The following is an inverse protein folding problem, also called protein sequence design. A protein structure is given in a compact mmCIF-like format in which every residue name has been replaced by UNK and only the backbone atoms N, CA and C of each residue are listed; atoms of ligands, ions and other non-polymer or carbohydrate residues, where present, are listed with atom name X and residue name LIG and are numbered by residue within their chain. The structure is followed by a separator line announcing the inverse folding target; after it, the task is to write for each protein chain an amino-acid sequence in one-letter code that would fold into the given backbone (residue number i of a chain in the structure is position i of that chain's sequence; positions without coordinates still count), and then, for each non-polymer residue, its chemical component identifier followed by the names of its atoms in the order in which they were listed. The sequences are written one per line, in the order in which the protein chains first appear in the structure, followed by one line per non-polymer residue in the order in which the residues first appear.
data_IF_960684702284
#
_entry.id   IF_960684702284
#
_cell.length_a   1.000
_cell.length_b   1.000
_cell.length_c   1.000
_cell.angle_alpha   90.00
_cell.angle_beta   90.00
_cell.angle_gamma   90.00
#
_symmetry.space_group_name_H-M   'P 1'
#
loop_
_entity.id
_entity.type
_entity.pdbx_description
1 polymer ?
#
# COMPACT_ATOMS: atom_id res chain seq x y z
N UNK A 1 -64.25 39.46 40.53
CA UNK A 1 -62.69 38.52 40.18
C UNK A 1 -63.33 37.54 39.48
N UNK A 2 -62.76 37.18 37.77
CA UNK A 2 -63.09 36.08 37.14
C UNK A 2 -61.32 35.12 37.59
N UNK A 3 -61.62 34.02 37.99
CA UNK A 3 -60.94 32.80 37.77
C UNK A 3 -60.18 33.05 36.02
N UNK A 4 -58.58 32.62 36.48
CA UNK A 4 -58.08 32.47 35.28
C UNK A 4 -58.08 30.83 34.14
N UNK A 5 -58.54 30.97 33.34
CA UNK A 5 -58.85 29.92 32.23
C UNK A 5 -57.55 29.16 32.72
N UNK A 6 -57.28 28.11 32.35
CA UNK A 6 -56.20 26.87 32.48
C UNK A 6 -55.94 26.21 30.68
N UNK A 7 -55.33 27.09 30.08
CA UNK A 7 -55.02 26.34 28.98
C UNK A 7 -54.66 24.78 29.09
N UNK A 8 -55.51 24.15 28.35
CA UNK A 8 -55.10 22.44 28.59
C UNK A 8 -53.47 22.31 27.41
N UNK A 9 -52.39 21.87 28.44
CA UNK A 9 -51.31 21.74 28.19
C UNK A 9 -51.62 20.83 26.91
N UNK A 10 -50.54 20.78 25.73
CA UNK A 10 -50.49 19.55 24.60
C UNK A 10 -50.41 18.74 25.08
N UNK A 11 -50.88 17.36 24.81
CA UNK A 11 -50.31 16.32 25.85
C UNK A 11 -49.20 15.85 24.84
N UNK A 12 -48.11 15.39 25.85
CA UNK A 12 -46.70 14.65 25.23
C UNK A 12 -47.50 12.83 24.93
N UNK A 13 -47.24 13.47 23.45
CA UNK A 13 -47.67 11.86 22.56
C UNK A 13 -46.71 11.02 23.72
N UNK A 14 -47.23 10.19 24.57
CA UNK A 14 -46.07 9.55 25.50
C UNK A 14 -45.32 8.15 24.35
N UNK A 15 -44.56 8.00 23.89
CA UNK A 15 -44.28 7.01 22.98
C UNK A 15 -44.27 5.35 23.30
N UNK A 16 -45.86 4.70 22.81
CA UNK A 16 -45.82 3.76 23.01
C UNK A 16 -44.91 2.14 22.59
N UNK A 17 -44.21 1.78 23.12
CA UNK A 17 -42.91 0.59 22.34
C UNK A 17 -44.10 -0.24 21.78
N UNK A 18 -45.37 -0.89 22.21
CA UNK A 18 -46.15 -2.00 21.87
C UNK A 18 -47.25 -1.20 20.77
N UNK A 19 -47.25 -0.34 20.34
CA UNK A 19 -48.33 0.57 19.77
C UNK A 19 -47.01 0.21 18.53
N UNK A 20 -46.31 1.07 18.44
CA UNK A 20 -45.05 1.01 17.43
C UNK A 20 -45.02 -0.19 17.09
N UNK A 21 -44.48 -0.92 18.21
CA UNK A 21 -44.14 -2.88 17.43
C UNK A 21 -45.24 -3.49 16.73
N UNK A 22 -46.21 -3.18 17.04
CA UNK A 22 -47.99 -3.66 16.15
C UNK A 22 -47.85 -3.21 15.05
N UNK A 23 -47.41 -1.84 14.96
CA UNK A 23 -47.58 -0.74 13.44
C UNK A 23 -46.44 -1.63 12.43
N UNK A 24 -45.34 -1.80 12.76
CA UNK A 24 -43.96 -1.97 12.43
C UNK A 24 -43.56 -2.89 12.53
N UNK A 25 -44.03 -4.33 12.84
CA UNK A 25 -43.37 -5.77 13.17
C UNK A 25 -42.70 -5.79 11.77
N UNK A 26 -43.79 -5.76 10.60
CA UNK A 26 -43.16 -6.42 9.65
C UNK A 26 -42.37 -6.07 8.64
N UNK A 27 -42.32 -4.86 9.25
CA UNK A 27 -41.05 -3.62 8.28
C UNK A 27 -39.80 -4.10 9.12
N UNK A 28 -39.72 -4.13 10.41
CA UNK A 28 -39.13 -4.89 11.61
C UNK A 28 -38.02 -5.94 11.03
N UNK A 29 -39.21 -7.07 11.24
CA UNK A 29 -38.45 -8.50 10.50
C UNK A 29 -38.43 -8.52 9.28
N UNK A 30 -38.84 -7.78 8.09
CA UNK A 30 -37.91 -7.81 6.87
C UNK A 30 -36.39 -7.28 7.06
N UNK A 31 -36.87 -6.04 7.44
CA UNK A 31 -35.23 -5.38 7.42
C UNK A 31 -34.10 -6.06 8.66
N UNK A 32 -35.04 -7.03 9.28
CA UNK A 32 -34.01 -8.49 10.36
C UNK A 32 -33.34 -9.17 9.35
N UNK A 33 -34.31 -9.77 8.25
CA UNK A 33 -33.84 -10.42 7.44
C UNK A 33 -33.22 -10.34 6.68
N UNK A 34 -33.25 -8.86 6.14
CA UNK A 34 -32.01 -8.66 4.85
C UNK A 34 -30.59 -8.42 5.59
N UNK A 35 -30.62 -8.08 6.74
CA UNK A 35 -29.93 -7.77 8.06
C UNK A 35 -28.77 -9.22 7.79
N UNK A 36 -29.54 -10.40 8.25
CA UNK A 36 -28.74 -11.54 8.56
C UNK A 36 -28.45 -12.25 7.33
N UNK A 37 -29.40 -11.73 5.96
CA UNK A 37 -28.41 -12.23 4.88
C UNK A 37 -27.64 -11.44 4.27
N UNK A 38 -27.36 -9.94 4.61
CA UNK A 38 -25.89 -9.36 4.54
C UNK A 38 -25.24 -9.99 5.29
N UNK A 39 -25.17 -9.53 6.56
CA UNK A 39 -24.03 -10.76 7.32
C UNK A 39 -24.01 -11.75 6.74
N UNK A 40 -24.35 -12.89 6.50
CA UNK A 40 -24.48 -14.49 6.57
C UNK A 40 -23.32 -14.43 4.61
N UNK A 41 -24.07 -13.24 3.40
CA UNK A 41 -23.30 -13.07 2.57
C UNK A 41 -21.59 -12.52 2.52
N UNK A 42 -21.43 -11.80 3.86
CA UNK A 42 -20.25 -10.94 3.94
C UNK A 42 -19.61 -12.30 4.77
N UNK A 43 -19.88 -12.57 5.63
CA UNK A 43 -19.15 -13.98 6.19
C UNK A 43 -18.21 -14.95 5.35
N UNK A 44 -19.62 -15.43 4.32
CA UNK A 44 -19.35 -16.29 3.24
C UNK A 44 -18.04 -15.86 2.26
N UNK A 45 -18.31 -14.87 2.04
CA UNK A 45 -17.33 -13.98 1.30
C UNK A 45 -16.03 -14.05 1.30
N UNK A 46 -16.22 -13.56 3.10
CA UNK A 46 -14.68 -13.47 4.03
C UNK A 46 -14.02 -15.04 3.95
N UNK A 47 -14.69 -15.96 3.96
CA UNK A 47 -14.55 -17.56 3.98
C UNK A 47 -13.24 -17.27 2.72
N UNK A 48 -14.37 -17.31 2.19
CA UNK A 48 -13.85 -18.12 0.40
C UNK A 48 -12.88 -17.12 0.07
N UNK A 49 -12.50 -15.46 0.60
CA UNK A 49 -11.31 -14.65 0.54
C UNK A 49 -10.00 -15.83 1.23
N UNK A 50 -10.29 -15.75 2.62
CA UNK A 50 -9.48 -16.33 3.28
C UNK A 50 -8.52 -17.81 3.02
N UNK A 51 -9.70 -18.50 2.53
CA UNK A 51 -9.26 -19.90 2.05
C UNK A 51 -8.57 -20.01 0.14
N UNK A 52 -9.01 -18.97 -0.43
CA UNK A 52 -8.34 -18.48 -1.53
C UNK A 52 -6.68 -17.84 -0.93
N UNK A 53 -6.91 -17.16 -0.36
CA UNK A 53 -5.32 -16.37 0.31
C UNK A 53 -4.41 -17.31 0.86
N UNK A 54 -4.62 -18.42 1.52
CA UNK A 54 -4.25 -19.31 2.30
C UNK A 54 -3.78 -20.16 0.96
N UNK A 55 -4.58 -20.88 0.46
CA UNK A 55 -4.02 -21.40 -0.68
C UNK A 55 -3.19 -21.22 -1.66
N UNK A 56 -3.21 -19.76 -1.96
CA UNK A 56 -1.86 -19.04 -2.96
C UNK A 56 -1.19 -19.03 -1.71
N UNK A 57 -1.03 -18.62 -0.41
CA UNK A 57 0.33 -18.43 0.41
C UNK A 57 0.88 -19.82 0.54
N UNK A 58 0.70 -20.77 0.20
CA UNK A 58 0.66 -22.23 0.14
C UNK A 58 1.78 -22.71 -1.04
N UNK A 59 1.11 -22.60 -2.53
CA UNK A 59 1.81 -22.26 -3.63
C UNK A 59 2.77 -20.97 -3.54
N UNK A 60 2.96 -19.88 -3.51
CA UNK A 60 3.98 -18.94 -3.21
C UNK A 60 5.05 -20.02 -2.37
N UNK A 61 4.59 -20.08 -1.28
CA UNK A 61 5.82 -20.51 -0.28
C UNK A 61 6.70 -22.16 -1.39
N UNK A 62 6.08 -22.47 -2.02
CA UNK A 62 7.10 -23.64 -3.08
C UNK A 62 7.42 -23.10 -4.17
N UNK A 63 7.26 -21.30 -4.46
CA UNK A 63 7.37 -21.29 -5.61
C UNK A 63 8.79 -20.68 -5.48
N UNK A 64 9.68 -20.98 -6.81
CA UNK A 64 11.33 -20.63 -6.81
C UNK A 64 11.65 -20.43 -7.80
N UNK A 65 10.93 -20.27 -8.94
CA UNK A 65 10.86 -19.87 -10.91
C UNK A 65 10.74 -19.04 -11.07
N UNK A 66 10.51 -18.43 -12.30
CA UNK A 66 9.54 -17.52 -12.83
C UNK A 66 8.23 -17.91 -13.23
N UNK A 67 8.24 -19.62 -13.71
CA UNK A 67 7.06 -20.11 -13.88
C UNK A 67 5.79 -19.99 -12.60
N UNK A 68 6.81 -20.44 -11.81
CA UNK A 68 5.96 -21.21 -10.17
C UNK A 68 5.13 -19.56 -9.63
N UNK A 69 5.90 -18.32 -10.17
CA UNK A 69 5.28 -17.06 -9.61
C UNK A 69 4.16 -16.32 -10.60
N UNK A 70 4.44 -16.33 -12.12
CA UNK A 70 3.67 -16.51 -13.11
C UNK A 70 2.06 -17.52 -12.80
N UNK A 71 2.79 -18.67 -12.13
CA UNK A 71 1.30 -19.31 -11.92
C UNK A 71 0.19 -18.66 -10.30
N UNK A 72 1.16 -18.59 -9.99
CA UNK A 72 0.85 -18.52 -8.45
C UNK A 72 -0.51 -16.94 -9.05
N UNK A 73 0.50 -16.09 -9.87
CA UNK A 73 -0.41 -14.58 -10.27
C UNK A 73 -1.71 -15.09 -11.04
N UNK A 74 -1.33 -15.83 -11.95
CA UNK A 74 -2.76 -16.81 -12.93
C UNK A 74 -3.51 -17.09 -11.96
N UNK A 75 -3.61 -18.23 -11.38
CA UNK A 75 -4.18 -18.52 -10.54
C UNK A 75 -4.99 -18.22 -9.42
N UNK A 76 -4.44 -17.19 -8.67
CA UNK A 76 -4.70 -16.23 -7.63
C UNK A 76 -5.16 -14.97 -7.88
N UNK A 77 -5.01 -14.25 -8.89
CA UNK A 77 -4.90 -13.09 -9.06
C UNK A 77 -6.06 -12.23 -8.26
N UNK A 78 -5.84 -10.77 -8.00
CA UNK A 78 -6.44 -10.23 -6.73
C UNK A 78 -6.28 -10.72 -5.48
N UNK A 79 -5.66 -11.82 -5.49
CA UNK A 79 -5.40 -12.23 -3.35
C UNK A 79 -3.60 -11.13 -3.31
N UNK A 80 -3.58 -11.03 -1.54
CA UNK A 80 -2.31 -10.32 -1.53
C UNK A 80 -1.14 -11.26 -2.00
N UNK A 81 -1.16 -12.74 -1.67
CA UNK A 81 -0.33 -13.58 -2.52
C UNK A 81 0.35 -13.40 -3.79
N UNK A 82 -0.42 -12.93 -4.79
CA UNK A 82 -0.19 -12.43 -5.98
C UNK A 82 0.25 -11.64 -5.95
N UNK A 83 0.06 -10.35 -5.42
CA UNK A 83 0.77 -9.05 -4.98
C UNK A 83 2.47 -9.46 -4.90
N UNK A 84 2.63 -10.70 -3.82
CA UNK A 84 3.59 -10.74 -3.37
C UNK A 84 4.57 -11.35 -4.42
N UNK A 85 4.09 -12.48 -5.17
CA UNK A 85 4.60 -12.98 -6.15
C UNK A 85 4.79 -12.40 -7.50
N UNK A 86 4.24 -11.08 -7.41
CA UNK A 86 4.87 -10.23 -8.88
C UNK A 86 6.11 -9.46 -8.26
N UNK A 87 6.41 -9.32 -6.91
CA UNK A 87 7.27 -8.50 -6.25
C UNK A 87 8.58 -9.84 -6.12
N UNK A 88 8.44 -11.21 -6.18
CA UNK A 88 9.14 -12.03 -6.25
C UNK A 88 9.70 -12.49 -7.85
N UNK A 89 8.90 -12.25 -8.68
CA UNK A 89 9.02 -12.44 -9.91
C UNK A 89 9.66 -11.07 -10.59
N UNK A 90 9.58 -10.18 -10.20
CA UNK A 90 10.26 -8.75 -10.97
C UNK A 90 11.82 -8.73 -10.12
N UNK A 91 12.06 -9.40 -9.01
CA UNK A 91 13.16 -9.82 -8.25
C UNK A 91 13.72 -10.77 -9.43
N UNK A 92 13.44 -11.63 -9.22
CA UNK A 92 13.86 -12.87 -9.88
C UNK A 92 14.59 -12.60 -11.30
N UNK A 93 13.44 -11.56 -12.15
CA UNK A 93 13.95 -11.76 -13.40
C UNK A 93 15.00 -10.34 -13.80
N UNK A 94 14.73 -9.58 -12.72
CA UNK A 94 16.31 -8.19 -12.44
C UNK A 94 17.88 -9.49 -12.69
N UNK A 95 17.29 -10.31 -11.45
CA UNK A 95 18.75 -11.32 -11.40
C UNK A 95 19.08 -11.51 -12.50
N UNK A 96 18.02 -12.28 -13.61
CA UNK A 96 18.46 -12.94 -14.67
C UNK A 96 18.86 -11.60 -15.79
N UNK A 97 18.75 -10.42 -15.43
CA UNK A 97 19.26 -9.15 -16.46
C UNK A 97 18.04 -8.92 -17.36
N UNK A 98 16.70 -9.56 -17.41
CA UNK A 98 15.55 -9.04 -17.72
C UNK A 98 15.08 -7.41 -16.99
N UNK A 99 15.59 -6.45 -17.12
CA UNK A 99 15.25 -5.52 -16.87
C UNK A 99 14.27 -5.24 -17.35
N UNK A 100 13.65 -5.13 -18.64
CA UNK A 100 11.92 -4.69 -18.59
C UNK A 100 11.05 -5.70 -18.76
N UNK A 101 10.98 -6.95 -18.37
CA UNK A 101 10.27 -7.94 -17.54
C UNK A 101 10.02 -7.51 -16.59
N UNK A 102 10.78 -7.70 -15.83
CA UNK A 102 10.97 -6.40 -14.25
C UNK A 102 10.23 -5.46 -13.96
N UNK A 103 10.61 -4.54 -15.07
CA UNK A 103 9.66 -3.08 -14.61
C UNK A 103 8.38 -3.34 -15.13
N UNK A 104 7.63 -4.44 -16.11
CA UNK A 104 6.40 -4.59 -16.62
C UNK A 104 5.82 -5.34 -14.97
N UNK A 105 6.28 -6.16 -14.35
CA UNK A 105 5.95 -6.66 -14.15
C UNK A 105 5.53 -5.94 -12.39
N UNK A 106 6.47 -4.99 -11.87
CA UNK A 106 6.08 -3.73 -11.06
C UNK A 106 5.40 -3.17 -11.25
N UNK A 107 5.38 -2.68 -12.52
CA UNK A 107 4.53 -1.79 -12.98
C UNK A 107 2.82 -2.26 -13.04
N UNK A 108 2.55 -3.53 -13.15
CA UNK A 108 1.17 -4.31 -12.73
C UNK A 108 1.15 -4.33 -11.39
N UNK A 109 1.87 -4.77 -10.77
CA UNK A 109 1.67 -4.61 -8.94
C UNK A 109 1.14 -3.33 -8.76
N UNK A 110 2.25 -2.23 -8.66
CA UNK A 110 1.80 -0.99 -8.29
C UNK A 110 0.46 -0.52 -8.92
N UNK A 111 -0.15 -1.01 -9.80
CA UNK A 111 -1.53 -1.09 -10.57
C UNK A 111 -2.36 -1.74 -10.08
N UNK A 112 -2.00 -2.68 -9.78
CA UNK A 112 -3.07 -3.72 -9.71
C UNK A 112 -3.45 -3.70 -7.48
N UNK A 113 -2.32 -3.48 -6.87
CA UNK A 113 -2.01 -3.66 -5.27
C UNK A 113 -1.37 -1.94 -4.80
N UNK A 114 -2.48 -0.97 -5.02
CA UNK A 114 -1.61 0.39 -4.64
C UNK A 114 -2.03 0.63 -3.16
N UNK A 115 -2.75 -0.34 -2.14
CA UNK A 115 -2.45 -0.10 -1.04
C UNK A 115 -2.01 -1.78 -0.50
N UNK A 116 -1.19 -2.27 -1.12
CA UNK A 116 0.26 -3.02 -1.07
C UNK A 116 1.07 -2.55 0.45
N UNK A 117 1.55 -3.30 1.53
CA UNK A 117 2.37 -2.63 2.42
C UNK A 117 3.85 -2.45 1.67
N UNK A 118 4.35 -3.17 0.91
CA UNK A 118 5.30 -3.00 0.19
C UNK A 118 4.83 -2.25 -1.32
N UNK A 119 4.10 -1.83 -1.44
CA UNK A 119 4.00 -0.42 -2.50
C UNK A 119 5.22 0.57 -2.84
N UNK A 120 5.85 1.09 -1.48
CA UNK A 120 7.18 1.64 -1.78
C UNK A 120 8.72 0.97 -2.09
N UNK A 121 8.79 -0.19 -1.91
CA UNK A 121 9.34 -0.94 -2.28
C UNK A 121 9.63 -1.28 -3.93
N UNK A 122 8.29 -1.69 -4.42
CA UNK A 122 8.20 -1.41 -5.63
C UNK A 122 8.83 -0.57 -6.08
N UNK A 123 8.45 0.33 -5.73
CA UNK A 123 8.45 1.73 -6.81
C UNK A 123 9.94 1.82 -6.74
N UNK A 124 10.98 1.54 -5.07
CA UNK A 124 12.31 1.61 -5.46
C UNK A 124 12.89 0.94 -6.15
N UNK A 125 12.31 -0.64 -6.28
CA UNK A 125 12.61 -1.86 -7.15
C UNK A 125 12.98 -1.06 -8.74
N UNK A 126 11.57 -0.51 -9.27
CA UNK A 126 11.28 0.33 -10.70
C UNK A 126 12.37 1.14 -10.76
N UNK A 127 12.89 1.74 -9.35
CA UNK A 127 13.91 2.89 -9.99
C UNK A 127 15.32 2.37 -10.24
N UNK A 128 15.55 1.05 -9.34
CA UNK A 128 16.72 0.34 -9.29
C UNK A 128 16.31 -0.15 -10.73
N UNK A 129 15.97 -0.45 -11.64
CA UNK A 129 15.76 -1.11 -12.85
C UNK A 129 16.26 0.32 -13.76
N UNK A 130 15.45 1.30 -13.27
CA UNK A 130 15.63 2.24 -14.50
C UNK A 130 17.40 3.06 -14.57
N UNK A 131 17.71 2.63 -13.70
CA UNK A 131 19.02 2.76 -13.15
C UNK A 131 19.77 2.11 -13.61
N UNK A 132 19.78 0.91 -13.42
CA UNK A 132 20.73 -0.36 -14.22
C UNK A 132 20.49 -0.10 -15.90
N UNK A 133 19.28 0.15 -16.07
CA UNK A 133 19.30 0.70 -17.60
C UNK A 133 20.31 1.95 -18.12
N UNK A 134 20.59 2.61 -17.44
CA UNK A 134 21.36 3.98 -17.15
C UNK A 134 20.45 5.43 -17.64
N UNK A 135 19.12 4.61 -17.36
CA UNK A 135 18.08 6.04 -17.51
C UNK A 135 18.08 6.83 -16.11
N UNK A 136 18.82 7.68 -15.86
CA UNK A 136 19.24 8.13 -14.88
C UNK A 136 18.53 9.18 -14.26
N UNK A 137 17.61 10.56 -15.07
CA UNK A 137 16.58 11.32 -15.01
C UNK A 137 15.60 10.34 -14.56
N UNK A 138 14.91 9.10 -14.98
CA UNK A 138 13.58 8.64 -15.11
C UNK A 138 14.12 7.83 -13.85
N UNK A 139 14.75 7.34 -13.10
CA UNK A 139 15.07 6.67 -11.74
C UNK A 139 15.24 7.81 -10.96
N UNK A 140 16.00 9.03 -11.29
CA UNK A 140 15.60 10.52 -10.00
C UNK A 140 14.47 10.61 -9.55
N UNK A 141 13.38 10.89 -10.62
CA UNK A 141 11.65 10.86 -10.67
C UNK A 141 11.83 9.83 -9.94
N UNK A 142 11.63 9.22 -10.08
CA UNK A 142 10.81 7.42 -9.62
C UNK A 142 10.82 7.18 -8.45
N UNK A 143 12.88 7.65 -7.71
CA UNK A 143 13.36 7.76 -6.38
C UNK A 143 12.55 9.11 -5.53
N UNK A 144 12.20 10.03 -6.45
CA UNK A 144 11.79 11.29 -5.69
C UNK A 144 10.21 11.12 -5.15
N UNK A 145 9.58 10.51 -6.32
CA UNK A 145 8.13 10.01 -5.81
C UNK A 145 8.34 8.58 -4.56
N UNK A 146 9.07 8.20 -4.16
CA UNK A 146 9.10 7.50 -2.93
C UNK A 146 9.33 8.09 -1.70
N UNK A 147 10.54 9.35 -1.81
CA UNK A 147 10.92 10.29 -1.11
C UNK A 147 9.59 11.15 -0.60
N UNK A 148 9.12 11.67 -1.06
CA UNK A 148 7.95 12.12 -1.28
C UNK A 148 6.42 11.62 -0.48
N UNK A 149 5.82 10.47 -1.33
CA UNK A 149 4.44 10.09 -1.36
C UNK A 149 4.56 8.82 -0.19
N UNK A 150 5.97 8.40 -0.32
CA UNK A 150 6.05 7.40 1.28
C UNK A 150 7.47 7.51 1.72
N UNK A 151 7.30 9.08 2.38
CA UNK A 151 8.28 9.27 3.16
C UNK A 151 8.52 8.60 4.46
N UNK A 152 7.14 8.16 5.10
CA UNK A 152 7.75 7.40 6.66
C UNK A 152 7.64 5.86 5.98
N UNK A 153 8.33 5.70 5.60
CA UNK A 153 8.75 3.92 4.44
C UNK A 153 9.94 3.32 4.89
N UNK A 154 9.97 2.48 5.01
CA UNK A 154 11.34 1.74 4.69
C UNK A 154 12.13 2.12 3.80
N UNK A 155 11.61 2.06 2.82
CA UNK A 155 12.23 2.23 1.05
C UNK A 155 12.54 4.22 1.51
N UNK A 156 11.69 4.94 2.14
CA UNK A 156 12.44 6.12 1.56
C UNK A 156 13.74 6.74 1.86
N UNK A 157 14.71 6.09 2.70
CA UNK A 157 15.89 6.10 3.35
C UNK A 157 16.77 5.64 2.28
N UNK A 158 16.68 4.45 1.76
CA UNK A 158 17.18 3.92 0.24
C UNK A 158 17.04 4.73 -1.01
N UNK A 159 15.65 5.30 -1.18
CA UNK A 159 15.47 6.07 -2.27
C UNK A 159 16.36 7.41 -2.00
N UNK A 160 16.27 7.89 -1.31
CA UNK A 160 16.68 9.30 -1.17
C UNK A 160 18.49 9.13 -0.90
N UNK A 161 18.88 7.95 -0.45
CA UNK A 161 20.62 7.65 -0.31
C UNK A 161 20.55 7.67 -1.89
N UNK A 162 19.87 7.00 -2.86
CA UNK A 162 20.44 6.65 -4.50
C UNK A 162 19.77 7.85 -5.20
N UNK A 163 19.17 8.40 -5.05
CA UNK A 163 18.60 10.45 -5.31
C UNK A 163 20.16 10.93 -5.08
N UNK A 164 21.06 10.66 -4.34
CA UNK A 164 22.11 11.76 -4.07
C UNK A 164 23.14 11.25 -4.33
N UNK A 165 23.08 9.90 -4.82
CA UNK A 165 24.52 9.02 -5.24
C UNK A 165 24.13 9.23 -6.91
N UNK A 166 23.13 9.38 -7.70
CA UNK A 166 22.63 9.90 -8.80
C UNK A 166 23.09 11.48 -9.23
N UNK A 167 22.74 12.39 -8.55
CA UNK A 167 23.12 13.47 -8.15
C UNK A 167 24.54 13.87 -8.58
N UNK A 168 25.25 13.31 -7.72
CA UNK A 168 26.45 13.24 -7.56
C UNK A 168 27.24 12.63 -8.79
N UNK A 169 27.37 11.33 -9.28
CA UNK A 169 27.33 10.90 -10.60
C UNK A 169 26.98 11.99 -12.08
N UNK A 170 25.79 12.52 -11.69
CA UNK A 170 25.77 14.03 -12.40
C UNK A 170 26.20 15.20 -12.60
N UNK A 171 27.74 15.17 -11.60
CA UNK A 171 28.08 16.25 -11.18
C UNK A 171 27.65 17.62 -10.54
N UNK A 172 25.97 17.11 -10.02
CA UNK A 172 25.27 17.98 -9.48
C UNK A 172 25.47 18.39 -8.07
N UNK A 173 26.61 18.20 -7.17
CA UNK A 173 27.48 18.19 -6.36
C UNK A 173 26.81 19.11 -4.95
N UNK A 174 26.31 20.09 -5.09
CA UNK A 174 25.76 20.31 -4.15
C UNK A 174 24.42 20.29 -3.66
N UNK A 175 23.24 19.77 -4.70
CA UNK A 175 22.12 19.33 -4.85
C UNK A 175 22.38 17.38 -4.17
N UNK A 176 23.45 17.17 -4.16
CA UNK A 176 23.76 15.65 -3.76
C UNK A 176 24.37 15.98 -2.09
N UNK A 177 24.95 16.66 -1.75
CA UNK A 177 25.26 17.29 -0.42
C UNK A 177 24.33 17.69 0.54
N UNK A 178 23.11 17.89 0.00
CA UNK A 178 21.76 18.38 0.59
C UNK A 178 21.07 17.31 1.04
N UNK A 179 21.07 16.83 -0.37
CA UNK A 179 20.29 15.00 -0.34
C UNK A 179 21.12 14.45 1.21
N UNK A 180 21.99 14.37 1.40
CA UNK A 180 22.91 13.33 2.21
C UNK A 180 22.96 14.54 3.56
N UNK A 181 22.90 15.77 3.40
CA UNK A 181 22.79 16.48 4.79
C UNK A 181 21.22 15.96 5.33
N UNK A 182 20.66 15.56 4.43
CA UNK A 182 19.34 15.51 4.88
C UNK A 182 18.71 13.97 5.67
N UNK A 183 19.68 13.33 4.64
CA UNK A 183 19.57 12.12 5.21
C UNK A 183 20.11 11.42 6.77
N UNK A 184 21.28 12.54 6.78
CA UNK A 184 21.62 12.84 8.43
C UNK A 184 20.29 12.87 9.43
N UNK A 185 19.66 14.14 8.86
CA UNK A 185 18.69 14.81 9.53
C UNK A 185 17.88 13.92 10.47
N UNK A 186 17.19 13.14 9.02
CA UNK A 186 15.69 12.75 8.70
C UNK A 186 15.62 11.15 9.15
N UNK A 187 16.67 10.25 9.02
CA UNK A 187 17.07 9.00 9.45
C UNK A 187 18.27 8.69 10.56
N UNK A 188 18.45 9.46 11.30
CA UNK A 188 19.40 9.03 12.11
C UNK A 188 19.76 7.73 12.86
N UNK A 189 20.62 7.52 12.55
CA UNK A 189 20.93 5.73 13.15
C UNK A 189 20.64 4.55 12.03
N UNK A 190 20.31 4.91 10.93
CA UNK A 190 19.78 3.97 9.70
C UNK A 190 21.49 4.09 9.13
N UNK A 191 21.03 2.74 8.48
CA UNK A 191 22.57 2.29 7.76
C UNK A 191 22.71 3.17 6.42
N UNK A 192 21.89 3.64 5.41
CA UNK A 192 21.81 4.57 4.68
C UNK A 192 22.44 5.74 5.14
N UNK A 193 22.12 6.75 6.45
CA UNK A 193 23.11 7.41 6.82
C UNK A 193 24.34 7.22 7.58
N UNK A 194 24.65 6.71 7.53
CA UNK A 194 26.00 5.70 7.83
C UNK A 194 26.84 6.21 6.13
N UNK A 195 26.30 5.32 4.61
CA UNK A 195 27.03 5.77 3.85
C UNK A 195 27.11 6.80 3.47
N UNK A 196 25.76 7.97 3.51
CA UNK A 196 25.29 8.91 3.40
C UNK A 196 26.92 10.08 3.99
N UNK A 197 27.05 9.70 5.12
CA UNK A 197 27.95 10.51 6.15
C UNK A 197 29.65 9.82 5.54
N UNK A 198 29.57 8.74 4.90
CA UNK A 198 31.01 8.74 3.36
C UNK A 198 30.69 9.62 2.42
N UNK A 199 29.79 9.42 1.77
CA UNK A 199 29.74 10.28 0.87
C UNK A 199 29.94 11.49 0.94
N UNK A 200 29.55 11.73 2.14
CA UNK A 200 29.61 13.47 2.04
C UNK A 200 31.18 13.94 2.06
N UNK A 201 32.09 12.91 2.65
CA UNK A 201 33.76 13.12 2.93
C UNK A 201 33.79 13.15 1.30
N UNK A 202 33.45 12.03 0.59
CA UNK A 202 34.31 12.35 -0.68
C UNK A 202 33.74 13.10 -1.43
N UNK A 203 32.63 13.96 -1.42
CA UNK A 203 32.77 15.46 -2.46
C UNK A 203 33.09 16.84 -1.29
N UNK A 204 33.68 16.84 -0.08
CA UNK A 204 34.93 17.63 0.77
C UNK A 204 36.21 17.67 -0.46
N UNK A 205 36.35 16.69 -0.48
CA UNK A 205 38.13 16.62 -1.52
C UNK A 205 37.77 17.06 -3.07
#
# INVERSE_FOLDING_TARGET
MPSPTSTPQPAETEFDPLVFWIKHQKTILMLCGLLVVALVGYALSEYIHNKRNASAQALLANAHSIEDYRKVIADYSGSMPAGDAYLMLAEKLRAEGKLDESSAALHTFIEKYPEHSLISGAWTSLATNLETQGKLDEALSTYQKVTTTYANSFSAPIALLAQARILAEKGKTEDARRLYEQMLTQFPGNFAAQQAQIELRKLKK
#
